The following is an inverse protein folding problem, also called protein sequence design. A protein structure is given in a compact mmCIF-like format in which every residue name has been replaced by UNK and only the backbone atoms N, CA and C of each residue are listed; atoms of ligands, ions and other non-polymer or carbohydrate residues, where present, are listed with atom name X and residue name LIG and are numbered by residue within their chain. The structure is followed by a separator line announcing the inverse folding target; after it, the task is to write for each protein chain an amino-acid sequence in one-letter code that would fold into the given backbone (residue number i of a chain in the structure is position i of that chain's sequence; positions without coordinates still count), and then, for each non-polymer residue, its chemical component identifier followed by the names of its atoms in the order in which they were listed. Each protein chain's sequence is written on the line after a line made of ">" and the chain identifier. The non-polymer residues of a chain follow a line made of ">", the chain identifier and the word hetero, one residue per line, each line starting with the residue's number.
data_IF_032061347668
#
_entry.id   IF_032061347668
#
_cell.length_a   1.000
_cell.length_b   1.000
_cell.length_c   1.000
_cell.angle_alpha   90.00
_cell.angle_beta   90.00
_cell.angle_gamma   90.00
#
_symmetry.space_group_name_H-M   'P 1'
#
loop_
_entity.id
_entity.type
_entity.pdbx_description
1 polymer ?
#
# COMPACT_ATOMS: atom_id res chain seq x y z
N UNK A 1 10.10 11.07 29.11
CA UNK A 1 10.41 12.04 28.23
C UNK A 1 11.17 11.59 27.04
N UNK A 2 11.84 10.85 27.08
CA UNK A 2 12.89 9.96 26.00
C UNK A 2 12.08 9.10 25.53
N UNK A 3 11.40 8.20 25.76
CA UNK A 3 9.87 7.20 25.20
C UNK A 3 8.74 7.88 24.48
N UNK A 4 8.78 9.34 24.34
CA UNK A 4 7.49 9.75 23.67
C UNK A 4 7.82 10.23 22.44
N UNK A 5 9.22 10.59 22.71
CA UNK A 5 9.81 11.25 21.30
C UNK A 5 10.01 9.70 20.31
N UNK A 6 10.64 8.58 20.74
CA UNK A 6 10.54 7.22 19.95
C UNK A 6 9.36 7.16 19.00
N UNK A 7 8.54 7.31 19.60
CA UNK A 7 7.05 6.91 19.27
C UNK A 7 6.53 7.92 18.48
N UNK A 8 6.73 8.86 18.19
CA UNK A 8 6.43 10.07 17.21
C UNK A 8 7.74 9.92 16.25
N UNK A 9 8.62 9.61 16.64
CA UNK A 9 9.58 9.10 15.45
C UNK A 9 9.25 8.25 14.63
N UNK A 10 8.89 7.34 15.33
CA UNK A 10 8.83 5.47 14.11
C UNK A 10 7.38 6.31 13.50
N UNK A 11 6.29 7.29 14.16
CA UNK A 11 4.90 7.67 12.88
C UNK A 11 5.29 8.28 12.19
N UNK A 12 6.23 9.56 12.75
CA UNK A 12 6.95 10.06 11.30
C UNK A 12 7.28 9.66 9.74
N UNK A 13 8.46 8.29 10.48
CA UNK A 13 8.88 7.49 9.73
C UNK A 13 7.88 6.79 8.68
N UNK A 14 7.75 5.65 9.81
CA UNK A 14 6.51 5.34 8.60
C UNK A 14 4.90 6.06 7.87
N UNK A 15 4.99 7.39 7.99
CA UNK A 15 4.17 8.50 7.11
C UNK A 15 5.05 9.29 6.17
N UNK A 16 6.23 8.86 6.27
CA UNK A 16 7.02 9.46 5.35
C UNK A 16 7.41 8.31 4.37
N UNK A 17 7.65 7.09 4.59
CA UNK A 17 7.55 6.24 3.45
C UNK A 17 6.39 5.65 3.01
N UNK A 18 5.07 6.04 3.62
CA UNK A 18 3.69 6.17 2.87
C UNK A 18 3.62 7.25 1.85
N UNK A 19 4.28 8.28 2.24
CA UNK A 19 4.17 9.69 1.31
C UNK A 19 5.10 9.20 0.43
N UNK A 20 6.25 8.94 0.13
CA UNK A 20 7.17 8.35 -0.67
C UNK A 20 6.77 7.21 -1.85
N UNK A 21 6.00 6.20 -1.22
CA UNK A 21 5.48 5.10 -1.83
C UNK A 21 4.31 5.73 -2.74
N UNK A 22 3.50 6.56 -2.13
CA UNK A 22 2.48 7.19 -2.86
C UNK A 22 2.98 7.88 -3.98
N UNK A 23 4.04 8.70 -3.72
CA UNK A 23 4.09 9.67 -4.60
C UNK A 23 4.82 9.08 -6.07
N UNK A 24 5.88 7.70 -5.39
CA UNK A 24 6.48 7.34 -6.76
C UNK A 24 5.08 6.34 -7.84
N UNK A 25 4.21 5.92 -6.85
CA UNK A 25 2.95 5.55 -7.50
C UNK A 25 2.43 6.48 -8.70
N UNK A 26 2.09 7.84 -8.09
CA UNK A 26 1.33 8.36 -8.46
C UNK A 26 1.93 9.33 -9.75
N UNK A 27 3.37 9.27 -9.78
CA UNK A 27 4.40 9.48 -10.71
C UNK A 27 4.37 8.37 -11.74
N UNK A 28 4.60 7.20 -11.73
CA UNK A 28 4.30 6.42 -12.73
C UNK A 28 3.57 6.47 -13.16
N UNK A 29 1.88 6.51 -12.43
CA UNK A 29 1.02 6.83 -13.17
C UNK A 29 0.63 8.06 -14.13
N UNK A 30 1.04 9.09 -14.01
CA UNK A 30 1.34 10.07 -14.65
C UNK A 30 1.66 10.14 -15.70
N UNK A 31 2.95 9.41 -15.48
CA UNK A 31 3.70 9.13 -16.71
C UNK A 31 3.15 7.87 -17.99
N UNK A 32 2.75 7.57 -17.40
CA UNK A 32 1.62 5.91 -18.54
C UNK A 32 0.49 7.19 -19.18
N UNK A 33 -0.52 7.80 -18.30
CA UNK A 33 -1.61 8.89 -18.85
C UNK A 33 -0.93 9.80 -19.93
N UNK A 34 0.17 10.51 -19.44
CA UNK A 34 0.80 11.77 -20.29
C UNK A 34 1.28 10.61 -21.27
N UNK A 35 2.12 9.21 -21.53
CA UNK A 35 1.95 8.27 -23.08
C UNK A 35 0.97 8.02 -23.72
N UNK A 36 -0.43 7.70 -22.99
CA UNK A 36 -1.13 7.69 -23.16
C UNK A 36 -1.68 8.75 -24.14
N UNK A 37 -2.53 9.80 -23.58
CA UNK A 37 -2.48 10.57 -24.48
C UNK A 37 -1.72 11.60 -25.60
N UNK A 38 -0.17 10.85 -25.58
CA UNK A 38 0.87 11.28 -26.61
C UNK A 38 0.12 10.11 -27.98
N UNK A 39 0.27 8.97 -27.60
CA UNK A 39 0.05 8.30 -28.30
C UNK A 39 -1.85 8.26 -29.15
N UNK A 40 -2.82 8.29 -28.29
CA UNK A 40 -3.56 8.80 -28.96
C UNK A 40 -3.45 10.56 -29.73
N UNK A 41 -3.02 11.18 -29.44
CA UNK A 41 -2.37 12.76 -30.09
C UNK A 41 -2.01 12.08 -31.69
N UNK A 42 -0.99 10.87 -31.59
CA UNK A 42 0.00 10.36 -32.74
C UNK A 42 -1.20 9.57 -33.83
N UNK A 43 -1.73 9.24 -33.17
CA UNK A 43 -2.77 8.41 -34.21
C UNK A 43 -3.96 9.71 -34.69
N UNK A 44 -4.67 10.34 -34.00
CA UNK A 44 -5.45 11.50 -34.23
C UNK A 44 -4.70 12.09 -35.43
N UNK A 45 -3.33 12.50 -35.23
CA UNK A 45 -2.83 13.21 -36.51
C UNK A 45 -2.62 12.38 -37.64
N UNK A 46 -2.64 10.95 -37.50
CA UNK A 46 -2.59 9.96 -38.44
C UNK A 46 -3.88 10.25 -39.45
N UNK A 47 -4.92 9.83 -38.99
CA UNK A 47 -6.35 9.86 -39.10
C UNK A 47 -6.76 11.57 -40.18
N UNK A 48 -6.04 12.50 -39.62
CA UNK A 48 -6.67 13.86 -40.44
C UNK A 48 -5.58 13.54 -41.58
N UNK A 49 -4.13 13.15 -41.49
CA UNK A 49 -3.39 13.38 -42.53
C UNK A 49 -4.32 11.81 -43.44
N UNK A 50 -4.71 10.97 -43.43
CA UNK A 50 -5.55 9.97 -44.18
C UNK A 50 -6.90 10.81 -45.19
N UNK A 51 -7.62 11.27 -43.77
CA UNK A 51 -8.99 12.12 -44.23
C UNK A 51 -8.54 13.19 -45.33
N UNK A 52 -7.45 13.92 -44.57
CA UNK A 52 -6.94 15.31 -45.78
C UNK A 52 -6.43 14.55 -47.19
N UNK A 53 -5.61 13.62 -47.66
CA UNK A 53 -5.29 12.94 -48.55
C UNK A 53 -6.87 12.31 -49.44
N UNK A 54 -7.55 12.01 -48.76
CA UNK A 54 -9.18 11.17 -49.12
C UNK A 54 -9.37 12.74 -49.61
N UNK A 55 -9.71 13.48 -48.94
CA UNK A 55 -10.42 15.37 -48.98
C UNK A 55 -10.06 15.58 -50.50
N UNK A 56 -8.15 15.32 -50.54
CA UNK A 56 -7.78 16.03 -51.63
C UNK A 56 -8.12 14.63 -53.12
N UNK A 57 -8.01 13.88 -52.98
CA UNK A 57 -8.10 12.95 -54.16
C UNK A 57 -9.67 13.15 -54.59
N UNK A 58 -11.05 13.32 -53.74
CA UNK A 58 -12.46 13.51 -54.47
C UNK A 58 -12.20 14.97 -54.63
N UNK A 59 -11.16 15.91 -54.83
CA UNK A 59 -11.60 17.09 -54.49
C UNK A 59 -11.08 16.95 -56.22
N UNK A 60 -9.21 16.48 -56.61
CA UNK A 60 -8.88 16.28 -58.00
C UNK A 60 -9.92 15.23 -58.66
N UNK A 61 -10.49 14.60 -58.20
CA UNK A 61 -11.85 13.94 -59.29
C UNK A 61 -12.80 14.28 -59.33
N UNK A 62 -13.87 15.34 -58.64
CA UNK A 62 -14.29 16.29 -59.02
C UNK A 62 -13.92 17.63 -60.37
N UNK A 63 -13.15 17.66 -60.03
CA UNK A 63 -12.25 18.76 -60.97
C UNK A 63 -11.83 17.74 -62.28
N UNK A 64 -11.28 16.60 -62.64
CA UNK A 64 -11.37 16.02 -63.76
C UNK A 64 -12.46 15.81 -64.40
N UNK A 65 -13.77 15.42 -63.58
CA UNK A 65 -14.96 14.91 -63.82
C UNK A 65 -15.64 16.32 -64.52
N UNK A 66 -15.52 17.79 -63.63
CA UNK A 66 -15.60 18.83 -64.17
C UNK A 66 -15.18 19.42 -65.71
N UNK A 67 -13.97 18.93 -65.89
CA UNK A 67 -12.77 19.15 -66.74
C UNK A 67 -13.48 18.20 -68.06
N UNK A 68 -13.88 17.29 -68.18
CA UNK A 68 -14.35 15.95 -68.73
C UNK A 68 -15.54 16.35 -69.33
N UNK A 69 -16.40 16.98 -68.51
CA UNK A 69 -17.77 17.86 -68.96
C UNK A 69 -17.52 19.20 -69.46
N UNK A 70 -16.23 19.90 -69.65
CA UNK A 70 -16.45 21.15 -70.41
C UNK A 70 -14.90 20.84 -71.83
N UNK A 71 -15.40 20.58 -72.87
CA UNK A 71 -14.30 20.56 -74.15
C UNK A 71 -13.06 21.19 -73.58
N UNK A 72 -11.83 20.88 -73.29
CA UNK A 72 -10.61 21.57 -73.12
C UNK A 72 -9.58 20.71 -73.36
N UNK A 73 -8.42 20.65 -74.16
CA UNK A 73 -7.66 19.78 -74.78
C UNK A 73 -6.70 19.49 -73.59
N UNK A 74 -6.14 18.37 -73.94
CA UNK A 74 -5.28 17.10 -73.09
C UNK A 74 -4.57 17.44 -72.37
N UNK A 75 -4.30 17.88 -70.99
CA UNK A 75 -3.78 17.25 -70.08
C UNK A 75 -3.29 16.37 -69.84
N UNK A 76 -2.51 15.23 -69.45
CA UNK A 76 -2.28 13.73 -68.64
C UNK A 76 -3.11 14.07 -67.50
N UNK A 77 -4.32 13.29 -67.92
CA UNK A 77 -5.34 12.85 -66.84
C UNK A 77 -5.37 11.47 -66.23
N UNK A 78 -4.93 11.73 -64.39
CA UNK A 78 -5.07 10.55 -64.22
C UNK A 78 -6.21 9.75 -64.21
N UNK A 79 -6.41 8.57 -64.56
CA UNK A 79 -7.91 8.21 -64.79
C UNK A 79 -8.66 7.98 -63.75
N UNK A 80 -10.00 8.50 -63.92
CA UNK A 80 -10.68 8.37 -63.13
C UNK A 80 -10.89 7.15 -62.33
N UNK A 81 -10.90 6.06 -62.50
CA UNK A 81 -10.79 4.65 -62.65
C UNK A 81 -10.10 4.31 -61.76
N UNK A 82 -8.38 4.70 -61.62
CA UNK A 82 -7.29 4.98 -60.60
C UNK A 82 -7.63 5.63 -59.26
N UNK A 83 -8.24 6.91 -59.95
CA UNK A 83 -8.35 7.69 -58.18
C UNK A 83 -9.77 7.14 -57.72
N UNK A 84 -10.33 6.37 -58.23
CA UNK A 84 -11.14 5.37 -57.11
C UNK A 84 -10.40 4.59 -56.65
N UNK A 85 -10.11 3.80 -57.54
CA UNK A 85 -8.96 2.51 -56.43
C UNK A 85 -8.36 3.28 -55.18
N UNK A 86 -7.86 4.24 -55.79
CA UNK A 86 -6.67 5.15 -54.55
C UNK A 86 -7.89 5.31 -53.46
N UNK A 87 -8.58 5.62 -53.91
CA UNK A 87 -9.72 5.94 -52.85
C UNK A 87 -10.81 5.03 -52.20
N UNK A 88 -10.60 3.87 -52.46
CA UNK A 88 -11.51 2.87 -51.63
C UNK A 88 -10.45 2.22 -50.97
N UNK A 89 -8.74 2.21 -51.09
CA UNK A 89 -7.61 1.48 -50.96
C UNK A 89 -7.51 2.95 -49.27
N UNK A 90 -7.56 3.89 -49.38
CA UNK A 90 -7.69 4.68 -48.42
C UNK A 90 -8.63 4.47 -47.64
N UNK A 91 -9.97 4.53 -48.17
CA UNK A 91 -11.31 4.42 -47.09
C UNK A 91 -10.82 2.80 -46.41
N UNK A 92 -10.67 2.03 -46.44
CA UNK A 92 -9.93 0.41 -46.71
C UNK A 92 -8.74 0.54 -45.10
N UNK A 93 -8.12 1.31 -45.86
CA UNK A 93 -6.86 1.50 -44.53
C UNK A 93 -7.36 2.39 -43.52
N UNK A 94 -8.18 3.89 -43.46
CA UNK A 94 -9.03 4.08 -42.35
C UNK A 94 -9.71 3.73 -41.39
N UNK A 95 -10.28 2.79 -42.52
CA UNK A 95 -11.21 1.95 -41.56
C UNK A 95 -10.30 0.82 -40.39
N UNK A 96 -9.70 0.22 -41.04
CA UNK A 96 -8.41 -0.53 -40.24
C UNK A 96 -7.97 -0.16 -38.89
N UNK A 97 -7.74 1.74 -39.51
CA UNK A 97 -6.81 2.64 -38.45
C UNK A 97 -7.92 2.59 -37.39
N UNK A 98 -9.08 2.74 -37.82
CA UNK A 98 -10.19 3.05 -36.77
C UNK A 98 -10.50 1.98 -35.83
N UNK A 99 -10.58 0.79 -36.56
CA UNK A 99 -10.88 -0.62 -35.79
C UNK A 99 -9.83 -0.68 -34.79
N UNK A 100 -8.45 -0.17 -34.89
CA UNK A 100 -7.36 -0.63 -34.35
C UNK A 100 -7.40 0.41 -33.04
N UNK A 101 -7.86 1.86 -33.45
CA UNK A 101 -7.79 2.63 -32.45
C UNK A 101 -8.90 2.29 -31.04
N UNK A 102 -10.10 1.87 -31.62
CA UNK A 102 -10.88 1.58 -31.10
C UNK A 102 -11.16 0.03 -30.04
N UNK A 103 -10.00 -0.78 -30.92
CA UNK A 103 -9.31 -1.87 -29.88
C UNK A 103 -8.57 -1.21 -29.01
N UNK A 104 -7.67 -0.42 -29.59
CA UNK A 104 -6.97 0.31 -27.93
C UNK A 104 -7.28 0.71 -27.08
N UNK A 105 -8.33 2.15 -27.66
CA UNK A 105 -9.02 2.31 -26.43
C UNK A 105 -9.37 1.05 -25.59
N UNK A 106 -10.80 0.38 -25.92
CA UNK A 106 -11.11 -0.70 -25.22
C UNK A 106 -10.29 -1.03 -24.41
N UNK A 107 -9.14 -1.84 -24.74
CA UNK A 107 -7.66 -2.12 -24.60
C UNK A 107 -7.11 -1.71 -23.24
N UNK A 108 -6.95 -0.11 -23.59
CA UNK A 108 -6.59 0.56 -22.27
C UNK A 108 -7.65 1.24 -21.16
N UNK A 109 -9.37 0.91 -21.20
CA UNK A 109 -10.48 1.33 -20.78
C UNK A 109 -10.19 -0.14 -19.26
N UNK A 110 -10.35 -0.92 -20.26
CA UNK A 110 -10.13 -2.22 -19.44
C UNK A 110 -9.47 -2.57 -18.25
N UNK A 111 -7.98 -2.45 -18.69
CA UNK A 111 -6.67 -2.28 -18.15
C UNK A 111 -6.76 -0.63 -17.00
N UNK A 112 -6.86 0.13 -17.54
CA UNK A 112 -7.44 1.42 -16.32
C UNK A 112 -8.18 0.64 -15.00
N UNK A 113 -9.26 0.40 -15.41
CA UNK A 113 -10.16 -0.49 -14.25
C UNK A 113 -9.53 -1.57 -13.61
N UNK A 114 -9.04 -2.99 -14.53
CA UNK A 114 -7.93 -3.53 -13.12
C UNK A 114 -7.17 -2.94 -12.43
N UNK A 115 -6.09 -1.94 -13.04
CA UNK A 115 -5.56 -0.92 -12.06
C UNK A 115 -5.92 -0.39 -10.86
N UNK A 116 -6.71 0.53 -11.02
CA UNK A 116 -7.47 1.11 -9.99
C UNK A 116 -8.12 0.13 -8.94
N UNK A 117 -9.14 -0.97 -9.39
CA UNK A 117 -9.03 -1.88 -8.51
C UNK A 117 -7.65 -2.97 -7.86
N UNK A 118 -6.62 -2.79 -8.19
CA UNK A 118 -5.57 -3.06 -7.56
C UNK A 118 -5.16 -1.97 -6.58
N UNK A 119 -4.91 -0.49 -7.11
CA UNK A 119 -4.54 0.37 -6.46
C UNK A 119 -5.52 0.39 -4.96
N UNK A 120 -6.73 0.45 -5.29
CA UNK A 120 -7.64 0.38 -4.40
C UNK A 120 -7.37 -0.68 -3.17
N UNK A 121 -7.27 -2.23 -3.66
CA UNK A 121 -7.11 -3.43 -2.99
C UNK A 121 -5.24 -2.46 -2.04
N UNK A 122 -4.26 -2.18 -2.45
CA UNK A 122 -3.38 -2.04 -1.93
C UNK A 122 -3.72 -1.26 -0.74
N UNK A 123 -3.99 0.26 -1.10
CA UNK A 123 -4.56 0.99 -0.22
C UNK A 123 -5.54 0.10 1.03
N UNK A 124 -6.49 -0.27 1.17
CA UNK A 124 -6.84 -0.76 2.11
C UNK A 124 -5.70 -2.18 3.04
N UNK A 125 -4.76 -2.98 1.92
CA UNK A 125 -3.68 -3.56 2.72
C UNK A 125 -3.02 -3.00 3.33
N UNK A 126 -2.65 -1.62 3.50
CA UNK A 126 -1.91 -0.87 3.78
C UNK A 126 -2.51 -0.04 4.86
N UNK A 127 -3.45 0.52 5.19
CA UNK A 127 -4.43 0.46 5.90
C UNK A 127 -4.50 -0.35 7.16
N UNK A 128 -5.01 -1.83 6.61
CA UNK A 128 -4.82 -2.64 7.50
C UNK A 128 -3.04 -3.17 8.65
N UNK A 129 -2.39 -2.90 7.66
CA UNK A 129 -1.16 -2.91 8.39
C UNK A 129 -0.32 -1.93 9.15
N UNK A 130 -1.00 -0.27 9.18
CA UNK A 130 -0.65 0.36 9.74
C UNK A 130 -1.40 0.03 10.85
N UNK A 131 -2.86 -0.35 11.09
CA UNK A 131 -3.61 -0.67 12.53
C UNK A 131 -2.99 -1.51 13.01
N UNK A 132 -2.34 -2.66 12.00
CA UNK A 132 -1.56 -4.20 12.99
C UNK A 132 -0.22 -3.47 13.69
N UNK A 133 0.27 -2.28 12.76
CA UNK A 133 1.75 -1.98 13.70
C UNK A 133 1.52 -0.82 14.81
N UNK A 134 0.55 -0.33 14.74
CA UNK A 134 0.52 0.33 15.71
C UNK A 134 -0.61 -0.12 16.81
N UNK A 135 -1.34 -1.37 16.74
CA UNK A 135 -1.71 -1.93 17.46
C UNK A 135 -0.67 -2.87 18.63
N UNK A 136 0.56 -3.26 17.22
CA UNK A 136 1.49 -4.18 17.84
C UNK A 136 2.47 -3.02 19.19
N UNK A 137 2.49 -2.15 18.59
CA UNK A 137 3.19 -1.13 19.91
C UNK A 137 2.76 -0.63 21.02
N UNK A 138 1.20 -0.81 21.01
CA UNK A 138 0.41 -0.22 21.96
C UNK A 138 0.65 -1.44 22.56
N UNK A 139 0.35 -2.79 22.34
CA UNK A 139 0.78 -4.47 23.21
C UNK A 139 2.36 -4.54 23.85
N UNK A 140 3.49 -3.92 22.97
CA UNK A 140 4.75 -3.90 23.60
C UNK A 140 4.91 -3.07 24.58
N UNK A 141 4.42 -1.47 24.95
CA UNK A 141 4.11 -0.34 25.88
C UNK A 141 3.34 -1.58 27.02
N UNK A 142 2.36 -2.20 26.84
CA UNK A 142 1.44 -2.66 28.07
C UNK A 142 2.26 -4.13 28.78
N UNK A 143 3.27 -4.61 27.70
CA UNK A 143 4.04 -5.56 28.39
C UNK A 143 4.87 -5.22 29.12
N UNK A 144 5.77 -3.91 28.90
CA UNK A 144 7.16 -2.82 29.34
C UNK A 144 6.26 -2.60 30.83
N UNK A 145 5.24 -1.83 30.86
CA UNK A 145 4.59 -1.35 31.86
C UNK A 145 4.25 -2.41 33.09
N UNK A 146 3.72 -3.51 32.89
CA UNK A 146 3.42 -4.89 33.83
C UNK A 146 4.83 -5.25 34.14
N UNK A 147 5.89 -5.62 32.93
CA UNK A 147 6.85 -5.71 33.57
C UNK A 147 7.65 -5.45 34.19
N UNK A 148 7.77 -3.57 34.35
CA UNK A 148 8.14 -2.79 35.64
C UNK A 148 7.60 -2.95 36.87
N UNK A 149 5.81 -2.90 36.76
CA UNK A 149 5.47 -3.08 37.99
C UNK A 149 5.60 -3.96 38.54
N UNK A 150 6.12 -5.24 38.20
CA UNK A 150 6.33 -6.81 38.63
C UNK A 150 7.55 -6.87 39.22
N UNK A 151 8.71 -5.96 38.31
CA UNK A 151 9.68 -5.98 38.82
C UNK A 151 9.89 -5.21 40.22
N UNK A 152 9.24 -3.96 39.99
CA UNK A 152 8.68 -3.02 41.36
C UNK A 152 8.51 -4.08 42.82
N UNK A 153 7.19 -4.59 42.18
CA UNK A 153 6.92 -5.48 43.41
C UNK A 153 7.67 -6.61 44.25
N UNK A 154 8.01 -7.11 43.00
CA UNK A 154 9.32 -8.09 43.93
C UNK A 154 10.53 -7.44 44.51
N UNK A 155 11.47 -6.72 43.97
CA UNK A 155 11.75 -5.91 45.03
C UNK A 155 11.29 -5.28 45.98
N UNK A 156 10.26 -5.12 46.70
CA UNK A 156 9.08 -4.85 47.90
C UNK A 156 8.96 -6.07 48.41
N UNK A 157 9.16 -7.30 48.01
CA UNK A 157 8.78 -8.61 48.18
C UNK A 157 9.67 -8.97 49.12
N UNK A 158 11.24 -8.38 48.38
CA UNK A 158 12.03 -8.55 49.14
C UNK A 158 12.53 -8.11 50.54
N UNK A 159 11.75 -6.67 50.17
CA UNK A 159 12.25 -5.84 51.59
C UNK A 159 11.35 -6.25 52.54
N UNK A 160 10.16 -6.81 52.20
CA UNK A 160 9.40 -7.24 53.25
C UNK A 160 10.10 -8.23 54.31
N UNK A 161 10.19 -9.14 52.97
CA UNK A 161 11.11 -10.70 53.81
C UNK A 161 12.70 -10.63 54.61
N UNK A 162 13.16 -9.25 54.11
CA UNK A 162 14.13 -9.01 54.90
C UNK A 162 13.80 -8.51 56.53
N UNK A 163 12.71 -7.66 56.39
CA UNK A 163 12.10 -7.01 57.70
C UNK A 163 11.56 -7.74 58.11
N UNK A 164 10.64 -8.88 57.61
CA UNK A 164 10.67 -10.14 58.76
C UNK A 164 11.55 -11.03 59.24
N UNK A 165 12.64 -11.53 58.68
CA UNK A 165 13.74 -12.03 58.72
C UNK A 165 14.31 -11.46 59.70
N UNK A 166 14.48 -9.75 60.31
CA UNK A 166 14.73 -9.58 61.13
C UNK A 166 14.15 -9.39 62.58
N UNK A 167 12.71 -9.49 62.24
CA UNK A 167 11.85 -9.37 63.33
C UNK A 167 11.81 -10.48 63.68
N UNK A 168 11.98 -11.85 63.47
CA UNK A 168 11.98 -13.15 63.86
C UNK A 168 13.33 -13.23 64.67
N UNK A 169 14.65 -12.79 64.54
CA UNK A 169 16.03 -12.96 64.87
C UNK A 169 15.56 -11.76 66.47
N UNK A 170 14.97 -10.97 66.29
CA UNK A 170 14.92 -9.62 67.70
C UNK A 170 13.74 -10.68 68.63
N UNK A 171 12.72 -11.24 67.93
CA UNK A 171 11.96 -11.93 68.44
C UNK A 171 12.07 -13.17 69.18
N UNK A 172 13.34 -13.95 68.51
CA UNK A 172 14.31 -15.17 69.49
C UNK A 172 15.46 -14.75 70.41
N UNK A 173 15.59 -13.56 70.56
CA UNK A 173 16.57 -12.53 71.10
C UNK A 173 16.44 -11.89 72.44
N UNK A 174 14.79 -11.27 72.27
CA UNK A 174 14.03 -10.28 73.12
C UNK A 174 13.65 -10.89 74.67
N UNK A 175 13.50 -9.80 75.41
CA UNK A 175 12.55 -10.31 76.43
C UNK A 175 11.01 -10.84 76.35
N UNK A 176 10.57 -11.57 76.91
CA UNK A 176 9.15 -11.85 76.73
C UNK A 176 8.57 -10.52 76.27
N UNK A 177 7.72 -9.70 77.10
CA UNK A 177 7.04 -8.84 76.26
C UNK A 177 7.59 -8.10 74.72
N UNK A 178 8.71 -8.20 74.64
CA UNK A 178 9.18 -8.31 72.76
C UNK A 178 9.03 -9.11 72.20
N UNK A 179 8.83 -9.94 72.61
CA UNK A 179 8.37 -11.71 71.64
C UNK A 179 6.94 -11.41 71.27
N UNK A 180 6.13 -11.11 72.15
CA UNK A 180 5.25 -10.84 71.75
C UNK A 180 4.82 -9.81 70.67
N UNK A 181 5.23 -8.91 71.08
CA UNK A 181 5.25 -7.65 70.24
C UNK A 181 5.78 -7.60 68.81
N UNK A 182 6.32 -8.88 68.81
CA UNK A 182 7.42 -8.99 67.24
C UNK A 182 6.21 -10.15 66.75
N UNK A 183 6.13 -10.94 67.10
CA UNK A 183 5.15 -12.34 67.05
C UNK A 183 3.90 -11.38 66.32
N UNK A 184 3.75 -10.27 67.02
CA UNK A 184 2.40 -9.52 66.39
C UNK A 184 2.72 -8.57 64.95
N UNK A 185 3.65 -7.92 64.64
CA UNK A 185 4.81 -7.41 63.39
C UNK A 185 4.74 -8.83 62.06
N UNK A 186 5.24 -9.84 62.92
CA UNK A 186 5.53 -10.94 62.15
C UNK A 186 4.43 -11.49 61.33
N UNK A 187 2.86 -11.43 62.15
CA UNK A 187 1.73 -11.72 61.72
C UNK A 187 0.92 -10.70 60.58
N UNK A 188 1.32 -9.52 60.18
CA UNK A 188 1.08 -8.38 59.92
C UNK A 188 1.77 -8.43 58.62
N UNK A 189 3.14 -8.44 58.66
CA UNK A 189 3.90 -9.20 57.67
C UNK A 189 3.62 -9.95 56.85
N UNK A 190 3.82 -11.42 56.89
CA UNK A 190 3.21 -12.46 56.42
C UNK A 190 1.86 -12.15 55.93
N UNK A 191 0.98 -11.31 56.05
CA UNK A 191 -0.25 -11.24 55.15
C UNK A 191 0.05 -10.47 54.39
N UNK A 192 0.56 -9.43 54.48
CA UNK A 192 0.83 -8.31 53.38
C UNK A 192 2.13 -9.00 52.31
N UNK A 193 2.74 -9.72 52.67
CA UNK A 193 3.78 -10.94 51.75
C UNK A 193 2.80 -11.73 50.81
N UNK A 194 1.59 -12.62 51.50
CA UNK A 194 1.01 -13.14 50.84
C UNK A 194 0.07 -12.01 50.12
N UNK A 195 -0.42 -11.23 49.96
CA UNK A 195 -0.94 -10.58 49.36
C UNK A 195 -0.49 -9.91 48.32
N UNK A 196 1.11 -9.50 48.71
CA UNK A 196 1.88 -8.98 47.27
C UNK A 196 2.09 -10.46 46.39
N UNK A 197 2.53 -11.38 46.59
CA UNK A 197 2.82 -13.01 46.12
C UNK A 197 1.41 -12.63 45.36
N UNK A 198 0.09 -12.96 45.50
CA UNK A 198 -1.02 -13.02 44.30
C UNK A 198 -1.28 -12.21 43.73
N UNK A 199 -0.78 -10.75 43.98
CA UNK A 199 -0.55 -9.76 43.29
C UNK A 199 -0.17 -9.78 42.20
N UNK A 200 1.59 -10.17 42.04
CA UNK A 200 2.73 -10.74 41.06
C UNK A 200 2.05 -11.54 40.14
N UNK A 201 1.42 -12.96 41.27
CA UNK A 201 0.36 -13.76 40.43
C UNK A 201 -0.01 -13.87 39.25
N UNK A 202 -1.10 -12.88 39.61
CA UNK A 202 -2.15 -11.81 39.32
C UNK A 202 -1.50 -11.51 37.51
N UNK A 203 -0.72 -10.82 37.97
CA UNK A 203 0.14 -9.69 37.05
C UNK A 203 0.95 -10.54 35.91
N UNK A 204 1.91 -11.71 36.11
CA UNK A 204 2.19 -12.95 36.12
C UNK A 204 1.30 -13.27 34.91
N UNK A 205 0.15 -13.74 34.96
CA UNK A 205 -1.14 -13.61 34.24
C UNK A 205 -1.88 -13.56 33.50
N UNK A 206 -1.62 -11.87 33.20
CA UNK A 206 -2.45 -10.85 32.55
C UNK A 206 -0.74 -10.33 31.74
N UNK A 207 0.33 -10.91 32.53
CA UNK A 207 1.29 -10.36 31.25
C UNK A 207 1.66 -11.62 29.95
N UNK A 208 1.25 -12.93 31.09
CA UNK A 208 1.34 -13.96 29.42
C UNK A 208 0.39 -13.62 28.41
N UNK A 209 -0.61 -13.86 29.52
CA UNK A 209 -1.70 -13.00 28.00
C UNK A 209 -1.59 -12.51 27.41
N UNK A 210 -0.80 -10.78 27.48
CA UNK A 210 -0.58 -9.90 26.50
C UNK A 210 0.45 -10.13 25.43
N UNK A 211 1.21 -11.32 26.00
CA UNK A 211 2.65 -11.82 25.16
C UNK A 211 1.93 -12.84 24.13
N UNK A 212 0.54 -13.48 24.61
CA UNK A 212 0.74 -14.36 23.13
C UNK A 212 -0.47 -13.07 22.57
N UNK A 213 -1.04 -12.15 22.99
CA UNK A 213 -2.25 -11.80 21.97
C UNK A 213 -1.06 -10.84 21.55
N UNK A 214 0.09 -10.30 21.06
CA UNK A 214 0.94 -9.97 20.95
C UNK A 214 1.70 -10.89 19.76
N UNK A 215 1.90 -11.66 19.95
CA UNK A 215 2.44 -12.65 19.20
C UNK A 215 1.92 -13.16 17.78
N UNK A 216 0.46 -12.96 18.30
CA UNK A 216 -1.01 -12.99 17.59
C UNK A 216 -0.72 -11.59 16.32
N UNK A 217 -0.43 -10.85 16.73
CA UNK A 217 -0.56 -9.58 16.08
C UNK A 217 0.57 -9.49 15.28
N UNK A 218 1.88 -9.66 15.82
CA UNK A 218 2.93 -10.17 14.78
C UNK A 218 3.06 -11.27 13.41
N UNK A 219 2.19 -12.38 14.10
CA UNK A 219 1.70 -13.03 12.93
C UNK A 219 0.85 -12.55 11.66
N UNK A 220 -0.13 -11.76 12.25
CA UNK A 220 -1.05 -11.16 11.08
C UNK A 220 -0.47 -10.48 10.50
N UNK A 221 0.23 -9.44 10.83
CA UNK A 221 1.09 -8.36 10.43
C UNK A 221 2.05 -8.56 9.19
N UNK A 222 2.74 -10.03 9.76
CA UNK A 222 3.88 -10.83 8.46
C UNK A 222 3.25 -11.07 7.74
N UNK A 223 1.55 -11.70 7.35
CA UNK A 223 0.86 -12.30 6.69
C UNK A 223 0.16 -11.55 5.94
N UNK A 224 0.02 -10.13 6.29
CA UNK A 224 -0.34 -8.94 5.67
C UNK A 224 0.90 -8.20 4.81
N UNK A 225 1.72 -7.86 5.52
CA UNK A 225 3.01 -7.49 4.47
C UNK A 225 3.37 -8.52 3.67
N UNK A 226 3.57 -10.11 3.99
CA UNK A 226 3.73 -11.01 2.79
C UNK A 226 2.67 -10.84 0.98
N UNK A 227 1.04 -10.38 1.66
CA UNK A 227 0.62 -9.93 0.77
C UNK A 227 0.62 -8.83 0.08
N UNK A 228 0.70 -7.72 0.51
CA UNK A 228 1.09 -6.41 0.04
C UNK A 228 2.52 -6.68 -0.74
N UNK A 229 3.63 -7.00 -0.46
CA UNK A 229 4.53 -7.30 -1.44
C UNK A 229 4.09 -8.07 -2.75
N UNK A 230 3.44 -9.12 -2.13
CA UNK A 230 2.54 -9.75 -3.45
C UNK A 230 1.50 -8.83 -4.83
N UNK A 231 0.79 -8.26 -4.03
CA UNK A 231 -0.04 -6.99 -4.55
C UNK A 231 1.20 -6.00 -5.20
N UNK A 232 2.09 -5.61 -4.42
CA UNK A 232 3.32 -4.74 -4.83
C UNK A 232 3.73 -5.28 -6.62
N UNK A 233 4.44 -6.51 -6.52
CA UNK A 233 4.42 -7.13 -7.37
C UNK A 233 3.66 -7.56 -8.46
N UNK A 234 2.31 -7.35 -8.20
CA UNK A 234 1.42 -7.71 -9.83
C UNK A 234 1.07 -6.47 -10.01
N UNK A 235 1.22 -5.40 -9.72
CA UNK A 235 1.36 -4.19 -10.26
C UNK A 235 2.01 -3.70 -10.96
N UNK A 236 3.69 -4.45 -10.33
CA UNK A 236 4.82 -3.64 -11.09
C UNK A 236 4.45 -4.70 -12.84
N UNK A 237 4.35 -5.94 -12.02
CA UNK A 237 4.20 -6.96 -13.26
C UNK A 237 3.17 -6.41 -14.71
N UNK A 238 2.26 -5.82 -14.10
CA UNK A 238 0.67 -5.57 -15.27
C UNK A 238 1.56 -4.23 -15.43
N UNK A 239 2.35 -3.29 -14.84
CA UNK A 239 3.18 -1.52 -15.63
C UNK A 239 3.87 -2.08 -16.64
N UNK A 240 4.71 -3.24 -16.96
CA UNK A 240 5.24 -3.76 -17.69
C UNK A 240 4.81 -4.81 -18.65
N UNK A 241 3.42 -4.96 -18.66
CA UNK A 241 2.45 -5.60 -19.37
C UNK A 241 2.22 -4.45 -20.18
N UNK A 242 1.68 -3.38 -19.94
CA UNK A 242 1.28 -2.27 -20.62
C UNK A 242 2.04 -1.79 -21.62
N UNK A 243 2.84 -1.14 -21.17
CA UNK A 243 4.47 -0.76 -21.20
C UNK A 243 4.54 -1.58 -22.67
N UNK A 244 4.92 -2.84 -23.18
CA UNK A 244 5.15 -3.91 -23.87
C UNK A 244 3.90 -3.78 -25.05
N UNK A 245 3.00 -3.91 -24.45
CA UNK A 245 1.48 -4.22 -25.14
C UNK A 245 1.40 -2.71 -26.02
N UNK A 246 1.85 -2.32 -25.69
CA UNK A 246 1.39 -0.41 -26.36
C UNK A 246 3.25 -0.66 -27.51
N UNK A 247 4.11 -1.21 -27.41
CA UNK A 247 5.52 -1.16 -27.72
C UNK A 247 5.05 -1.96 -29.30
N UNK A 248 4.60 -3.40 -28.93
CA UNK A 248 3.95 -3.89 -29.84
C UNK A 248 3.49 -3.72 -30.96
N UNK A 249 2.62 -2.56 -31.09
CA UNK A 249 1.46 -1.60 -31.97
C UNK A 249 2.39 -1.18 -33.05
N UNK A 250 3.52 -0.37 -32.18
CA UNK A 250 4.78 0.38 -32.80
C UNK A 250 5.01 0.39 -33.96
N UNK A 251 5.03 -0.84 -34.43
CA UNK A 251 5.98 -2.22 -35.61
C UNK A 251 5.17 -2.42 -36.46
#
# INVERSE_FOLDING_TARGET
>A
MVAAVDDEFSKLELEKEREVAALKLKEVWAESVDEAERLVTASATSQNNLAGKLYQLRYTKAEITAFSEGNYEEKEIVDEEEIEEMADGLNKELEVAREREEQALLYNAEYADEYEALISQYEDRLDDNVKLSLKLEEDKRQVEDKTAKILSRDLALNQLTSELAELKEKAASGSQHEAELAEYHIRALNDEISDMKCNIHALNKQLLKRKIDLDIVRTNLAVSEADFEKLSSSIVGKDLELRNSVQIREV
#
